data_IF_938948225434
#
_entry.id   IF_938948225434
#
_cell.length_a   1.000
_cell.length_b   1.000
_cell.length_c   1.000
_cell.angle_alpha   90.00
_cell.angle_beta   90.00
_cell.angle_gamma   90.00
#
_symmetry.space_group_name_H-M   'P 1'
#
loop_
_entity.id
_entity.type
_entity.pdbx_description
1 polymer ?
#
# COMPACT_ATOMS: atom_id res chain seq x y z
N UNK A 1 1.75 -25.12 10.59
CA UNK A 1 3.39 -25.25 10.83
C UNK A 1 3.89 -23.51 10.43
N UNK A 2 3.56 -23.02 11.17
CA UNK A 2 4.07 -21.49 11.39
C UNK A 2 6.24 -21.60 11.66
N UNK A 3 6.77 -21.47 10.39
CA UNK A 3 8.73 -21.56 10.98
C UNK A 3 8.25 -20.09 11.61
N UNK A 4 9.12 -20.17 12.90
CA UNK A 4 9.38 -19.05 13.72
C UNK A 4 10.95 -18.66 13.53
N UNK A 5 11.10 -18.89 12.29
CA UNK A 5 13.15 -18.44 12.59
C UNK A 5 13.13 -17.29 11.41
N UNK A 6 13.61 -16.52 11.55
CA UNK A 6 14.10 -15.51 10.60
C UNK A 6 13.42 -14.67 9.52
N UNK A 7 12.07 -14.86 9.62
CA UNK A 7 11.30 -14.71 9.00
C UNK A 7 10.35 -14.17 8.67
N UNK A 8 10.12 -13.67 9.95
CA UNK A 8 8.83 -12.52 10.76
C UNK A 8 8.11 -11.42 9.82
N UNK A 9 9.31 -11.24 9.22
CA UNK A 9 8.98 -10.11 8.48
C UNK A 9 8.77 -10.43 6.59
N UNK A 10 10.01 -10.90 6.09
CA UNK A 10 10.13 -11.99 5.23
C UNK A 10 8.68 -12.41 4.62
N UNK A 11 7.85 -12.80 5.12
CA UNK A 11 6.54 -13.50 5.29
C UNK A 11 5.71 -12.76 5.20
N UNK A 12 5.82 -11.29 5.54
CA UNK A 12 4.46 -10.49 4.87
C UNK A 12 4.48 -10.06 4.07
N UNK A 13 5.19 -10.06 2.67
CA UNK A 13 4.81 -10.07 1.36
C UNK A 13 3.84 -10.68 1.27
N UNK A 14 3.98 -12.15 1.40
CA UNK A 14 2.56 -12.74 0.91
C UNK A 14 1.63 -12.79 0.99
N UNK A 15 1.25 -12.55 2.48
CA UNK A 15 -0.15 -12.30 2.70
C UNK A 15 -1.02 -11.07 2.49
N UNK A 16 0.38 -10.20 2.38
CA UNK A 16 -0.42 -8.45 1.75
C UNK A 16 -0.25 -8.26 0.25
N UNK A 17 0.29 -9.32 -0.40
CA UNK A 17 -0.17 -9.57 -1.79
C UNK A 17 -1.18 -10.27 -2.57
N UNK A 18 -1.80 -11.27 -1.10
CA UNK A 18 -2.84 -11.98 -1.67
C UNK A 18 -3.98 -11.39 -1.25
N UNK A 19 -4.04 -10.30 -0.37
CA UNK A 19 -5.32 -9.72 0.21
C UNK A 19 -5.70 -7.98 -1.21
N UNK A 20 -4.44 -8.29 -1.54
CA UNK A 20 -4.13 -6.50 -2.82
C UNK A 20 -4.80 -6.78 -3.83
N UNK A 21 -5.15 -8.36 -4.18
CA UNK A 21 -5.95 -8.88 -5.05
C UNK A 21 -7.38 -8.98 -5.65
N UNK A 22 -7.89 -8.77 -4.05
CA UNK A 22 -9.33 -8.90 -3.91
C UNK A 22 -10.17 -7.83 -3.22
N UNK A 23 -9.00 -7.44 -2.56
CA UNK A 23 -9.27 -6.19 -1.40
C UNK A 23 -10.12 -5.16 -1.87
N UNK A 24 -11.39 -4.60 -1.17
CA UNK A 24 -12.02 -3.68 -1.58
C UNK A 24 -11.52 -2.59 -1.37
N UNK A 25 -10.58 -2.32 -0.33
CA UNK A 25 -10.08 -0.98 0.46
C UNK A 25 -8.92 -0.90 -0.66
N UNK A 26 -8.28 -1.18 -0.47
CA UNK A 26 -6.88 -1.15 -1.19
C UNK A 26 -5.83 -0.94 -0.55
N UNK A 27 -4.36 -1.39 -0.91
CA UNK A 27 -3.14 -1.18 -0.65
C UNK A 27 -2.56 0.76 -1.12
N UNK A 28 -3.12 1.58 -0.52
CA UNK A 28 -2.77 3.24 -0.78
C UNK A 28 -1.32 3.15 -0.25
N UNK A 29 -0.20 3.69 -1.44
CA UNK A 29 0.93 4.09 -1.00
C UNK A 29 0.89 5.23 -1.34
N UNK A 30 1.54 6.35 -0.64
CA UNK A 30 2.13 7.59 -1.00
C UNK A 30 3.69 7.49 -1.54
N UNK A 31 3.87 8.58 -2.41
CA UNK A 31 5.67 8.33 -2.96
C UNK A 31 5.85 9.59 -1.70
N UNK A 32 7.35 9.30 -0.74
CA UNK A 32 7.91 10.19 -0.46
C UNK A 32 9.25 9.53 -0.27
N UNK A 33 9.90 10.55 0.23
CA UNK A 33 12.05 10.40 -0.67
C UNK A 33 12.78 9.51 0.55
N UNK A 34 11.87 9.17 1.48
CA UNK A 34 12.62 8.47 2.80
C UNK A 34 10.84 7.68 3.90
N UNK A 35 11.68 6.67 4.50
CA UNK A 35 10.25 6.36 5.31
C UNK A 35 10.45 7.02 6.68
N UNK A 36 11.62 7.70 6.81
CA UNK A 36 11.59 8.22 8.54
C UNK A 36 10.40 9.51 8.01
N UNK A 37 10.28 10.46 7.23
CA UNK A 37 9.81 11.50 6.35
C UNK A 37 8.02 11.05 6.36
N UNK A 38 7.76 9.79 5.83
CA UNK A 38 6.72 9.14 6.25
C UNK A 38 6.02 8.97 7.12
N UNK A 39 6.83 8.48 8.24
CA UNK A 39 6.50 8.18 9.83
C UNK A 39 6.41 9.71 10.27
N UNK A 40 6.98 10.17 10.45
CA UNK A 40 6.72 11.27 10.87
C UNK A 40 5.53 12.05 10.58
N UNK A 41 4.77 12.10 9.19
CA UNK A 41 4.09 12.88 8.37
C UNK A 41 4.18 13.81 7.88
N UNK A 42 5.63 14.10 6.94
CA UNK A 42 6.00 15.36 6.61
C UNK A 42 6.32 15.20 4.84
N UNK A 43 5.51 13.91 4.19
CA UNK A 43 5.21 13.77 2.95
C UNK A 43 3.76 14.25 2.66
N UNK A 44 3.30 15.05 2.35
CA UNK A 44 2.19 15.43 1.58
C UNK A 44 1.77 15.59 0.16
N UNK A 45 1.66 14.30 -0.29
CA UNK A 45 1.16 13.51 -1.44
C UNK A 45 -0.15 14.62 -1.75
N UNK A 46 -0.33 14.73 -3.08
CA UNK A 46 -2.03 15.16 -3.61
C UNK A 46 -2.57 13.28 -3.45
N UNK A 47 -4.10 13.59 -3.87
CA UNK A 47 -4.75 12.47 -4.00
C UNK A 47 -4.62 11.75 -5.20
N UNK A 48 -3.75 12.51 -6.02
CA UNK A 48 -3.37 11.82 -7.58
C UNK A 48 -2.09 10.73 -7.81
N UNK A 49 -1.58 11.40 -6.62
CA UNK A 49 0.39 10.57 -6.52
C UNK A 49 -0.24 9.58 -5.67
N UNK A 50 -1.63 9.09 -5.26
CA UNK A 50 -1.27 7.49 -4.64
C UNK A 50 -1.35 6.59 -5.32
N UNK A 51 -0.99 5.79 -5.43
CA UNK A 51 -0.69 4.15 -6.00
C UNK A 51 -1.17 3.06 -5.31
N UNK A 52 -1.73 1.95 -6.13
CA UNK A 52 -2.10 0.72 -4.98
C UNK A 52 -0.99 -0.11 -5.48
N UNK A 53 -0.69 -0.65 -4.06
CA UNK A 53 0.32 -1.64 -4.06
C UNK A 53 -0.22 -3.20 -4.44
N UNK A 54 0.72 -3.98 -5.00
CA UNK A 54 0.62 -5.32 -5.20
C UNK A 54 -0.17 -5.70 -6.62
N UNK A 55 -1.58 -6.43 -7.04
CA UNK A 55 -1.39 -6.68 -8.17
C UNK A 55 -2.28 -5.79 -9.12
N UNK A 56 -2.51 -4.48 -8.54
CA UNK A 56 -3.43 -3.26 -8.92
C UNK A 56 -1.89 -2.47 -8.89
N UNK A 57 -0.92 -2.86 -9.01
CA UNK A 57 0.34 -1.73 -8.79
C UNK A 57 0.37 -1.07 -10.53
N UNK A 58 0.52 0.37 -10.92
CA UNK A 58 0.39 0.55 -12.26
C UNK A 58 2.06 0.61 -12.92
N UNK A 59 2.12 0.04 -13.74
CA UNK A 59 3.35 -0.42 -14.37
C UNK A 59 3.98 0.74 -14.55
N UNK A 60 3.75 2.08 -14.59
CA UNK A 60 4.48 3.42 -15.03
C UNK A 60 5.27 3.92 -13.48
N UNK A 61 4.30 3.16 -12.41
CA UNK A 61 5.08 3.79 -10.81
C UNK A 61 6.69 3.58 -10.58
N UNK A 62 7.19 4.84 -10.37
CA UNK A 62 8.57 4.29 -10.67
C UNK A 62 8.94 5.19 -8.97
N UNK A 63 10.13 5.03 -8.32
CA UNK A 63 10.56 5.43 -7.02
C UNK A 63 10.10 4.54 -5.67
N UNK A 64 10.15 5.57 -4.88
CA UNK A 64 9.92 5.05 -3.01
C UNK A 64 8.17 5.54 -3.25
N UNK A 65 7.58 4.12 -2.73
CA UNK A 65 6.41 4.13 -1.94
C UNK A 65 5.69 4.01 -0.67
N UNK A 66 5.51 4.66 0.08
CA UNK A 66 5.46 4.02 1.47
C UNK A 66 3.49 3.75 1.82
N UNK A 67 3.34 2.90 2.81
CA UNK A 67 1.97 3.06 2.80
C UNK A 67 2.65 2.49 4.88
N UNK A 68 1.11 2.39 5.24
CA UNK A 68 0.87 1.56 6.34
C UNK A 68 0.15 0.54 6.19
N UNK A 69 -0.07 -0.40 7.00
CA UNK A 69 -1.33 -2.08 7.22
C UNK A 69 -1.65 -1.76 8.39
N UNK A 70 -2.48 -2.49 8.62
CA UNK A 70 -3.09 -3.10 9.78
C UNK A 70 -2.45 -3.95 10.68
N UNK A 71 -2.21 -4.61 12.21
CA UNK A 71 -1.12 -5.12 12.75
C UNK A 71 -1.88 -6.39 12.43
N UNK A 72 -2.92 -6.84 11.60
CA UNK A 72 -3.61 -8.07 11.41
C UNK A 72 -4.86 -7.86 10.17
N UNK A 73 -5.14 -8.83 9.62
CA UNK A 73 -6.26 -8.89 8.73
C UNK A 73 -7.64 -8.50 9.21
N UNK A 74 -8.27 -7.58 7.99
CA UNK A 74 -8.24 -7.07 6.82
C UNK A 74 -6.38 -6.14 6.75
N UNK A 75 -5.66 -6.37 6.14
CA UNK A 75 -4.29 -5.33 6.55
C UNK A 75 -4.24 -4.38 6.04
N UNK A 76 -5.25 -3.88 4.69
CA UNK A 76 -5.22 -2.54 3.64
C UNK A 76 -6.48 -1.42 4.41
N UNK A 77 -5.65 -0.39 4.80
CA UNK A 77 -6.49 0.08 5.68
C UNK A 77 -7.56 1.11 4.69
N UNK A 78 -6.98 1.15 3.08
CA UNK A 78 -7.72 2.14 2.55
C UNK A 78 -7.43 3.24 1.81
N UNK A 79 -7.77 4.32 1.05
CA UNK A 79 -7.25 5.68 1.26
C UNK A 79 -7.36 6.60 1.91
N UNK A 80 -6.11 7.47 2.06
CA UNK A 80 -5.79 8.07 3.25
C UNK A 80 -6.15 9.63 2.81
N UNK A 81 -6.07 9.62 1.35
CA UNK A 81 -6.56 11.04 1.04
C UNK A 81 -7.86 11.48 1.23
N UNK A 82 -8.46 12.61 0.83
CA UNK A 82 -10.00 13.28 0.99
C UNK A 82 -10.57 13.28 0.04
N UNK A 83 -10.56 12.79 -0.70
CA UNK A 83 -11.41 12.53 -1.91
C UNK A 83 -11.76 10.42 -1.96
N UNK A 84 -13.12 10.47 -1.99
CA UNK A 84 -12.75 8.54 -1.92
C UNK A 84 -12.73 8.02 -3.55
N UNK A 85 -11.60 7.36 -3.70
CA UNK A 85 -10.73 7.02 -5.05
C UNK A 85 -12.22 6.34 -5.70
N UNK A 86 -12.55 6.52 -6.90
CA UNK A 86 -13.76 6.27 -7.97
C UNK A 86 -13.37 4.28 -7.85
N UNK A 87 -14.42 3.85 -7.70
CA UNK A 87 -13.92 2.31 -7.78
C UNK A 87 -13.55 1.43 -9.86
N UNK A 88 -12.69 2.62 -10.23
CA UNK A 88 -12.36 2.53 -11.60
C UNK A 88 -10.76 3.30 -11.95
N UNK A 89 -10.50 3.76 -10.64
CA UNK A 89 -9.16 4.74 -10.95
C UNK A 89 -7.95 4.10 -11.25
N UNK A 90 -7.91 2.95 -10.33
CA UNK A 90 -6.67 1.64 -10.66
C UNK A 90 -7.02 1.25 -11.83
N UNK A 91 -7.77 1.17 -12.52
CA UNK A 91 -8.40 0.27 -13.58
C UNK A 91 -7.91 0.38 -15.28
N UNK A 92 -7.53 1.50 -15.21
CA UNK A 92 -7.31 2.93 -16.60
C UNK A 92 -6.23 2.83 -16.55
N UNK A 93 -5.04 2.54 -16.39
CA UNK A 93 -3.41 2.71 -16.41
C UNK A 93 -2.91 1.73 -16.92
#
# INVERSE_FOLDING_TARGET
MITETLSCDHTKVTPYFIESINSQKGFWASPCSSQLLYYIGWCTPSDEEYVLMGEHAPHTARGLYYLTTNGRKPYAKGFPGKRKPLKGDARNL
#
